data_IF_934230722604
#
_entry.id   IF_934230722604
#
_cell.length_a   1.000
_cell.length_b   1.000
_cell.length_c   1.000
_cell.angle_alpha   90.00
_cell.angle_beta   90.00
_cell.angle_gamma   90.00
#
_symmetry.space_group_name_H-M   'P 1'
#
loop_
_entity.id
_entity.type
_entity.pdbx_description
1 polymer ?
#
# COMPACT_ATOMS: atom_id res chain seq x y z
N UNK A 1 -1.68 -7.46 39.74
CA UNK A 1 -2.40 -7.08 38.77
C UNK A 1 -2.37 -7.72 37.42
N UNK A 2 -2.78 -8.66 36.98
CA UNK A 2 -3.04 -9.36 35.77
C UNK A 2 -2.98 -8.25 34.74
N UNK A 3 -1.75 -8.29 33.83
CA UNK A 3 -2.05 -7.70 32.50
C UNK A 3 -2.75 -8.45 31.38
N UNK A 4 -4.42 -8.16 31.20
CA UNK A 4 -5.12 -8.60 30.48
C UNK A 4 -4.92 -8.54 29.15
N UNK A 5 -4.19 -9.40 28.23
CA UNK A 5 -3.97 -9.44 27.06
C UNK A 5 -4.21 -8.76 26.14
N UNK A 6 -4.21 -8.07 25.57
CA UNK A 6 -4.20 -6.75 24.48
C UNK A 6 -4.31 -7.15 22.98
N UNK A 7 -5.71 -7.15 22.23
CA UNK A 7 -5.88 -7.87 21.20
C UNK A 7 -4.40 -7.11 19.91
N UNK A 8 -3.59 -6.63 20.44
CA UNK A 8 -2.99 -6.35 19.40
C UNK A 8 -1.48 -7.02 19.94
N UNK A 9 -1.58 -7.43 21.23
CA UNK A 9 -0.68 -8.56 21.58
C UNK A 9 -0.87 -9.72 20.74
N UNK A 10 -1.74 -10.15 19.70
CA UNK A 10 -1.65 -10.91 18.52
C UNK A 10 -1.58 -10.51 17.51
N UNK A 11 -0.24 -11.51 16.98
CA UNK A 11 0.52 -11.15 15.69
C UNK A 11 -0.10 -11.88 14.48
N UNK A 12 -0.76 -11.42 13.87
CA UNK A 12 -1.69 -12.26 12.30
C UNK A 12 -0.30 -11.73 11.23
N UNK A 13 -0.06 -13.07 10.61
CA UNK A 13 0.53 -12.80 9.04
C UNK A 13 0.07 -12.70 7.90
N UNK A 14 -0.54 -11.46 7.63
CA UNK A 14 -1.53 -10.96 6.34
C UNK A 14 -0.85 -9.81 5.67
N UNK A 15 0.04 -9.95 4.47
CA UNK A 15 0.27 -8.76 3.64
C UNK A 15 -0.64 -8.10 3.29
N UNK A 16 -1.96 -8.23 2.68
CA UNK A 16 -3.02 -6.82 2.76
C UNK A 16 -3.47 -6.10 4.23
N UNK A 17 -4.05 -6.81 5.12
CA UNK A 17 -4.30 -5.61 6.20
C UNK A 17 -2.89 -5.12 6.83
N UNK A 18 -1.36 -5.66 6.99
CA UNK A 18 -0.65 -4.92 7.30
C UNK A 18 -0.38 -4.02 6.19
N UNK A 19 -0.38 -3.63 5.15
CA UNK A 19 -0.69 -2.86 4.24
C UNK A 19 -1.79 -2.03 4.52
N UNK A 20 -2.26 -2.03 4.85
CA UNK A 20 -3.73 -0.91 5.05
C UNK A 20 -3.60 -0.71 6.57
N UNK A 21 -3.24 -0.89 7.58
CA UNK A 21 -2.99 -1.08 8.95
C UNK A 21 -1.75 -0.02 9.22
N UNK A 22 -1.01 0.04 8.03
CA UNK A 22 0.51 0.77 7.70
C UNK A 22 0.01 2.59 7.01
N UNK A 23 -0.99 2.05 6.17
CA UNK A 23 -1.25 3.34 5.13
C UNK A 23 -2.07 4.48 5.72
N UNK A 24 -3.18 3.16 6.35
CA UNK A 24 -4.20 4.27 6.55
C UNK A 24 -4.32 5.70 7.06
N UNK A 25 -3.63 5.84 8.10
CA UNK A 25 -3.31 6.82 8.22
C UNK A 25 -2.18 8.39 7.37
N UNK A 26 -1.67 8.19 6.84
CA UNK A 26 -0.85 8.68 5.63
C UNK A 26 -0.96 8.64 4.32
N UNK A 27 -2.14 7.75 3.90
CA UNK A 27 -2.97 7.82 2.04
C UNK A 27 -4.01 8.27 2.33
N UNK A 28 -5.02 9.14 0.88
CA UNK A 28 -6.45 9.23 1.35
C UNK A 28 -6.27 8.28 0.89
N UNK A 29 -7.63 7.55 0.93
CA UNK A 29 -8.84 6.65 0.76
C UNK A 29 -8.79 6.16 -0.45
N UNK A 30 -9.00 6.59 -1.55
CA UNK A 30 -8.98 6.64 -3.06
C UNK A 30 -7.74 6.01 -3.41
N UNK A 31 -6.71 6.66 -3.49
CA UNK A 31 -5.29 6.40 -3.76
C UNK A 31 -4.47 4.81 -2.74
N UNK A 32 -5.62 4.57 -1.64
CA UNK A 32 -5.40 3.10 -0.76
C UNK A 32 -5.94 2.60 -1.21
N UNK A 33 -7.46 2.79 -1.90
CA UNK A 33 -8.31 1.42 -3.11
C UNK A 33 -7.81 1.49 -4.20
N UNK A 34 -7.06 2.11 -4.86
CA UNK A 34 -6.49 2.02 -6.38
C UNK A 34 -5.02 1.18 -6.13
N UNK A 35 -4.31 1.10 -4.98
CA UNK A 35 -2.98 0.31 -4.93
C UNK A 35 -3.39 -1.06 -4.30
N UNK A 36 -4.65 -1.34 -3.59
CA UNK A 36 -5.03 -2.51 -2.98
C UNK A 36 -5.66 -3.23 -4.24
N UNK A 37 -6.33 -2.59 -4.77
CA UNK A 37 -7.01 -3.30 -6.12
C UNK A 37 -6.11 -3.86 -7.07
N UNK A 38 -4.63 -3.16 -7.49
CA UNK A 38 -4.36 -3.36 -8.78
C UNK A 38 -2.90 -4.08 -8.27
N UNK A 39 -2.78 -4.36 -6.60
CA UNK A 39 -1.43 -5.26 -5.90
C UNK A 39 -1.82 -6.26 -5.49
N UNK A 40 -3.08 -6.81 -5.13
CA UNK A 40 -3.83 -8.13 -4.73
C UNK A 40 -4.81 -8.31 -5.63
N UNK A 41 -4.67 -9.39 -5.51
CA UNK A 41 -5.92 -10.37 -6.44
C UNK A 41 -7.04 -10.68 -5.60
N UNK A 42 -8.28 -10.72 -6.06
CA UNK A 42 -9.09 -10.58 -5.52
C UNK A 42 -9.09 -12.27 -4.21
N UNK A 43 -8.58 -13.17 -4.85
CA UNK A 43 -8.94 -14.39 -3.48
C UNK A 43 -7.96 -13.59 -2.59
N UNK A 44 -7.12 -12.68 -2.44
CA UNK A 44 -6.02 -12.25 -1.20
C UNK A 44 -6.73 -11.16 -0.26
N UNK A 45 -7.52 -10.48 -1.48
CA UNK A 45 -8.56 -9.71 -0.76
C UNK A 45 -9.62 -10.68 -0.13
N UNK A 46 -10.78 -11.44 -0.82
CA UNK A 46 -11.32 -12.09 0.13
C UNK A 46 -11.09 -12.97 0.91
N UNK A 47 -9.30 -13.26 1.04
CA UNK A 47 -8.79 -14.28 2.61
C UNK A 47 -8.52 -12.88 3.56
N UNK A 48 -8.09 -12.02 3.36
CA UNK A 48 -8.03 -10.86 4.06
C UNK A 48 -9.24 -10.31 4.39
N UNK A 49 -10.72 -10.60 3.93
CA UNK A 49 -11.62 -10.28 4.17
C UNK A 49 -12.52 -11.47 5.61
N UNK A 50 -11.61 -12.61 5.25
CA UNK A 50 -12.15 -14.22 6.02
C UNK A 50 -11.38 -13.25 7.58
N UNK A 51 -10.04 -12.88 7.35
CA UNK A 51 -9.39 -13.14 8.77
C UNK A 51 -9.74 -12.17 9.73
N UNK A 52 -9.95 -10.62 9.26
CA UNK A 52 -10.84 -9.61 9.43
C UNK A 52 -12.21 -10.02 10.54
N UNK A 53 -12.66 -10.75 9.70
CA UNK A 53 -13.79 -11.61 10.36
C UNK A 53 -13.51 -12.58 11.74
N UNK A 54 -12.67 -13.28 11.36
CA UNK A 54 -12.54 -14.30 12.16
C UNK A 54 -11.81 -13.71 13.61
N UNK A 55 -11.10 -12.68 13.30
CA UNK A 55 -10.67 -11.68 13.86
C UNK A 55 -11.29 -10.96 14.69
N UNK A 56 -12.75 -10.73 14.49
CA UNK A 56 -13.41 -9.72 15.18
C UNK A 56 -14.63 -10.58 16.17
N UNK A 57 -14.14 -11.19 17.03
CA UNK A 57 -14.68 -12.02 18.13
C UNK A 57 -15.81 -10.53 18.47
N UNK A 58 -17.30 -11.22 18.48
CA UNK A 58 -18.00 -10.62 19.43
C UNK A 58 -18.15 -9.20 19.39
N UNK A 59 -19.13 -8.56 18.06
CA UNK A 59 -20.37 -7.89 18.55
C UNK A 59 -20.04 -6.17 18.85
N UNK A 60 -19.44 -5.31 18.09
CA UNK A 60 -20.22 -3.99 17.19
C UNK A 60 -19.37 -3.37 16.58
N UNK A 61 -18.12 -3.46 16.08
CA UNK A 61 -17.87 -2.64 15.16
C UNK A 61 -17.48 -2.96 13.53
N UNK A 62 -17.72 -3.78 12.82
CA UNK A 62 -17.52 -4.36 11.79
C UNK A 62 -18.21 -4.42 10.61
N UNK A 63 -19.59 -4.38 11.33
CA UNK A 63 -20.83 -4.41 10.18
C UNK A 63 -20.60 -3.01 9.20
N UNK A 64 -19.35 -2.44 9.55
CA UNK A 64 -19.20 -1.53 7.92
C UNK A 64 -18.64 -2.19 7.16
N UNK A 65 -17.22 -3.16 7.42
CA UNK A 65 -16.47 -3.78 7.27
C UNK A 65 -16.20 -4.90 5.90
N UNK A 66 -17.73 -4.86 5.45
CA UNK A 66 -17.84 -5.79 4.48
C UNK A 66 -17.44 -5.18 3.21
N UNK A 67 -17.56 -3.46 3.29
CA UNK A 67 -16.82 -3.14 2.20
C UNK A 67 -15.39 -2.46 2.76
N UNK A 68 -14.45 -3.87 2.27
CA UNK A 68 -13.00 -3.33 2.46
C UNK A 68 -12.74 -1.76 1.69
N UNK A 69 -13.23 -1.72 0.93
CA UNK A 69 -13.47 -0.48 0.33
C UNK A 69 -13.81 1.11 1.38
N UNK A 70 -14.87 0.71 1.87
CA UNK A 70 -15.36 1.89 3.03
C UNK A 70 -14.46 2.30 4.17
N UNK A 71 -13.72 2.53 3.99
CA UNK A 71 -12.18 2.68 5.03
C UNK A 71 -12.41 4.44 6.07
N UNK A 72 -13.75 4.08 5.88
CA UNK A 72 -14.53 5.29 6.83
C UNK A 72 -14.35 5.35 8.05
N UNK A 73 -14.48 4.50 8.84
CA UNK A 73 -14.24 4.17 10.51
C UNK A 73 -13.38 3.31 11.10
N UNK A 74 -12.13 3.06 10.78
CA UNK A 74 -11.13 2.29 11.52
C UNK A 74 -10.80 3.39 12.81
N UNK A 75 -12.24 3.77 13.14
CA UNK A 75 -12.16 4.43 14.90
C UNK A 75 -12.13 3.17 15.28
N UNK A 76 -11.27 2.41 15.54
CA UNK A 76 -11.13 1.16 16.17
C UNK A 76 -9.79 1.73 17.17
N UNK A 77 -9.86 1.47 18.54
CA UNK A 77 -8.71 1.64 19.73
C UNK A 77 -7.84 0.50 18.85
N UNK A 78 -6.65 1.08 18.68
CA UNK A 78 -5.52 0.11 18.34
C UNK A 78 -5.09 -0.92 19.24
N UNK A 79 -5.42 -1.05 20.62
CA UNK A 79 -5.86 -2.10 21.76
C UNK A 79 -6.49 -3.41 20.79
N UNK A 80 -7.79 -2.95 20.65
CA UNK A 80 -8.96 -3.91 20.31
C UNK A 80 -8.42 -4.93 18.51
N UNK A 81 -7.22 -4.53 17.96
CA UNK A 81 -6.84 -5.22 16.60
C UNK A 81 -5.69 -5.85 16.71
N UNK A 82 -5.72 -6.87 16.40
CA UNK A 82 -4.30 -7.50 15.90
C UNK A 82 -3.24 -7.09 15.32
N UNK A 83 -2.45 -7.22 15.83
CA UNK A 83 -0.76 -6.22 14.51
C UNK A 83 -0.78 -7.34 13.80
N UNK A 84 -1.36 -6.79 11.98
CA UNK A 84 -0.62 -7.16 11.20
C UNK A 84 0.50 -7.22 10.35
N UNK A 85 1.17 -8.00 10.56
CA UNK A 85 2.68 -8.24 9.45
C UNK A 85 3.11 -9.08 8.55
N UNK A 86 3.72 -8.35 7.62
CA UNK A 86 4.29 -8.90 6.44
C UNK A 86 5.65 -9.83 6.75
N UNK A 87 4.63 -11.24 6.34
CA UNK A 87 6.25 -12.33 5.50
C UNK A 87 7.28 -11.59 4.44
N UNK A 88 6.88 -11.89 3.74
CA UNK A 88 7.66 -11.47 2.53
C UNK A 88 7.18 -9.79 2.06
N UNK A 89 7.97 -9.24 1.90
CA UNK A 89 7.89 -7.97 1.88
C UNK A 89 7.96 -7.49 0.34
N UNK A 90 8.93 -8.38 -0.38
CA UNK A 90 8.45 -8.48 -2.03
C UNK A 90 7.06 -8.38 -2.34
N UNK A 91 6.12 -9.13 -1.56
CA UNK A 91 4.64 -9.02 -2.09
C UNK A 91 4.05 -7.54 -1.53
N UNK A 92 4.38 -6.41 -0.77
CA UNK A 92 3.76 -5.54 -0.43
C UNK A 92 4.00 -4.54 -1.91
N UNK A 93 2.72 -3.61 -2.02
CA UNK A 93 3.16 -2.71 -3.51
C UNK A 93 4.15 -1.94 -3.03
N UNK A 94 4.09 -1.55 -4.24
CA UNK A 94 5.70 -0.38 -4.22
C UNK A 94 4.60 1.20 -3.93
N UNK A 95 4.97 1.50 -2.74
CA UNK A 95 4.18 2.67 -2.62
C UNK A 95 5.10 3.85 -3.27
N UNK A 96 4.43 4.61 -3.93
CA UNK A 96 4.73 5.43 -5.24
C UNK A 96 5.03 6.69 -4.63
N UNK A 97 5.78 7.53 -5.40
CA UNK A 97 6.20 8.67 -5.44
C UNK A 97 6.14 9.80 -4.80
N UNK A 98 5.12 9.73 -4.27
CA UNK A 98 3.88 10.58 -3.48
C UNK A 98 4.68 11.72 -2.52
N UNK A 99 5.90 11.11 -2.08
CA UNK A 99 5.93 11.60 -0.58
C UNK A 99 7.88 11.89 -0.95
N UNK A 100 8.20 11.66 -2.10
CA UNK A 100 9.83 12.23 -2.82
C UNK A 100 10.17 12.87 -3.73
N UNK A 101 10.66 13.97 -3.06
CA UNK A 101 11.09 15.06 -4.24
C UNK A 101 11.37 14.92 -6.05
N UNK A 102 10.42 14.02 -6.73
CA UNK A 102 10.98 13.45 -7.51
C UNK A 102 11.05 14.34 -9.11
N UNK A 103 11.70 15.95 -8.50
CA UNK A 103 11.87 17.11 -9.37
C UNK A 103 13.09 17.17 -10.00
N UNK A 104 14.08 15.85 -9.13
CA UNK A 104 15.50 15.72 -9.42
C UNK A 104 15.39 14.98 -10.83
N UNK A 105 14.73 13.86 -10.32
CA UNK A 105 14.61 12.41 -11.25
C UNK A 105 13.86 12.96 -12.79
N UNK A 106 12.98 13.95 -12.36
CA UNK A 106 12.53 14.65 -13.93
C UNK A 106 13.08 15.27 -14.23
N UNK A 107 14.26 16.64 -13.77
CA UNK A 107 14.63 17.12 -14.55
C UNK A 107 15.88 16.09 -15.30
N UNK A 108 16.79 15.24 -14.12
CA UNK A 108 17.75 14.19 -14.91
C UNK A 108 17.03 13.50 -16.29
N UNK A 109 15.97 13.28 -16.31
CA UNK A 109 15.15 12.57 -17.43
C UNK A 109 14.84 13.84 -18.73
N UNK A 110 14.97 14.73 -18.72
CA UNK A 110 14.86 16.02 -19.84
C UNK A 110 15.97 15.72 -20.05
N UNK A 111 17.22 15.83 -19.64
CA UNK A 111 18.55 16.32 -19.68
C UNK A 111 19.05 14.63 -21.03
N UNK A 112 18.85 13.77 -19.74
CA UNK A 112 19.03 12.41 -20.73
C UNK A 112 18.34 12.20 -22.21
N UNK A 113 16.84 12.97 -22.07
CA UNK A 113 16.04 13.15 -23.89
C UNK A 113 16.96 14.12 -24.66
N UNK A 114 17.38 15.56 -24.18
CA UNK A 114 18.02 16.11 -25.24
C UNK A 114 19.64 15.98 -25.47
N UNK A 115 20.33 15.14 -24.47
CA UNK A 115 21.54 14.66 -24.91
C UNK A 115 21.28 13.08 -25.75
N UNK A 116 19.58 12.49 -25.96
CA UNK A 116 19.61 11.69 -27.20
C UNK A 116 19.32 12.04 -28.08
N UNK A 117 19.19 13.48 -28.40
CA UNK A 117 18.25 14.11 -29.64
C UNK A 117 19.68 14.72 -29.75
N UNK A 118 20.38 15.68 -29.23
CA UNK A 118 22.23 15.81 -30.02
C UNK A 118 22.45 13.98 -30.59
N UNK A 119 22.56 13.11 -30.04
CA UNK A 119 23.18 11.68 -30.62
C UNK A 119 23.09 11.73 -31.67
N UNK A 120 21.65 11.60 -32.25
CA UNK A 120 20.67 11.61 -33.05
C UNK A 120 21.32 12.26 -34.21
N UNK A 121 20.73 13.66 -34.04
CA UNK A 121 21.01 14.66 -35.17
C UNK A 121 23.33 14.42 -35.57
N UNK A 122 24.14 14.14 -34.78
CA UNK A 122 25.21 13.95 -35.13
C UNK A 122 25.38 12.79 -35.44
N UNK A 123 24.13 11.66 -35.68
CA UNK A 123 24.65 10.61 -36.18
C UNK A 123 24.27 10.69 -37.63
N UNK A 124 23.35 11.38 -37.45
CA UNK A 124 22.40 11.65 -39.02
C UNK A 124 23.34 12.34 -39.98
N UNK A 125 23.95 14.08 -39.25
CA UNK A 125 24.92 14.18 -39.96
C UNK A 125 26.21 13.54 -40.27
N UNK A 126 26.82 13.08 -39.56
CA UNK A 126 27.55 11.88 -39.89
C UNK A 126 27.53 10.60 -41.20
N UNK A 127 26.28 10.51 -41.28
CA UNK A 127 25.78 9.78 -42.40
C UNK A 127 25.56 10.79 -44.22
N UNK A 128 25.55 12.11 -43.65
CA UNK A 128 25.33 12.56 -44.59
C UNK A 128 26.68 12.84 -45.37
N UNK A 129 28.23 12.85 -45.07
CA UNK A 129 29.41 13.18 -45.64
C UNK A 129 29.70 12.04 -46.06
#
# INVERSE_FOLDING_TARGET
MAHQPKRSDTIVVQEFLAFVQQKLDVMDQVSLEQILVTSFTEEQIQEAKKVLADSAAEGRTWQKMQDIFKVENLETDPDDVPTFVVRDLHKLPAVTFDHVDVTRVLKDLVLLRADITNLRTKLENSEQI
#
